data_IF_360699338127
#
_entry.id   IF_360699338127
#
_cell.length_a   1.000
_cell.length_b   1.000
_cell.length_c   1.000
_cell.angle_alpha   90.00
_cell.angle_beta   90.00
_cell.angle_gamma   90.00
#
_symmetry.space_group_name_H-M   'P 1'
#
loop_
_entity.id
_entity.type
_entity.pdbx_description
1 polymer ?
#
# COMPACT_ATOMS: atom_id res chain seq x y z
N UNK A 1 -1.83 22.12 11.74
CA UNK A 1 -1.29 21.59 10.80
C UNK A 1 -2.20 22.09 9.41
N UNK A 2 -1.53 22.58 8.39
CA UNK A 2 -1.92 22.49 7.29
C UNK A 2 -2.27 21.42 6.16
N UNK A 3 -3.21 21.47 5.47
CA UNK A 3 -3.88 19.87 4.56
C UNK A 3 -2.49 19.38 3.69
N UNK A 4 -1.84 20.23 3.69
CA UNK A 4 -0.30 19.90 2.94
C UNK A 4 0.37 19.44 4.03
N UNK A 5 0.67 19.47 4.71
CA UNK A 5 1.72 18.65 5.36
C UNK A 5 0.96 17.48 6.12
N UNK A 6 -0.29 16.98 6.01
CA UNK A 6 -0.94 15.94 6.28
C UNK A 6 -0.50 14.99 4.51
N UNK A 7 -0.73 15.64 3.93
CA UNK A 7 -0.91 15.00 2.59
C UNK A 7 0.94 14.72 1.98
N UNK A 8 1.81 15.63 2.59
CA UNK A 8 3.20 15.27 2.69
C UNK A 8 3.69 13.85 3.31
N UNK A 9 3.44 14.30 4.86
CA UNK A 9 3.40 13.30 5.48
C UNK A 9 2.84 11.93 5.25
N UNK A 10 1.87 11.58 4.65
CA UNK A 10 1.09 10.28 4.27
C UNK A 10 1.70 9.85 3.31
N UNK A 11 2.35 10.43 2.04
CA UNK A 11 2.58 10.24 0.57
C UNK A 11 4.25 9.71 1.19
N UNK A 12 5.37 10.10 1.84
CA UNK A 12 6.78 9.98 2.94
C UNK A 12 6.48 8.74 3.57
N UNK A 13 5.59 8.31 4.21
CA UNK A 13 5.36 7.15 5.12
C UNK A 13 4.88 6.11 4.12
N UNK A 14 3.72 6.14 3.11
CA UNK A 14 3.42 4.94 1.97
C UNK A 14 4.94 5.00 0.96
N UNK A 15 5.64 5.72 0.79
CA UNK A 15 7.02 5.71 -0.17
C UNK A 15 7.85 5.09 0.35
N UNK A 16 8.14 5.25 1.86
CA UNK A 16 9.15 4.99 3.05
C UNK A 16 8.92 3.68 3.40
N UNK A 17 7.59 2.79 4.08
CA UNK A 17 7.65 1.66 4.06
C UNK A 17 7.57 0.53 3.01
N UNK A 18 7.41 1.25 1.55
CA UNK A 18 6.89 0.54 0.24
C UNK A 18 8.87 0.08 0.03
N UNK A 19 9.65 1.13 -0.03
CA UNK A 19 11.41 0.62 0.20
C UNK A 19 11.70 -0.04 0.98
N UNK A 20 11.46 0.58 2.48
CA UNK A 20 12.16 -0.63 3.42
C UNK A 20 11.58 -1.63 3.16
N UNK A 21 10.21 -2.34 2.63
CA UNK A 21 9.72 -3.59 2.70
C UNK A 21 11.18 -4.25 1.31
N UNK A 22 10.78 -3.27 -0.18
CA UNK A 22 11.68 -3.72 -0.98
C UNK A 22 12.66 -4.18 -0.69
N UNK A 23 13.63 -3.02 0.07
CA UNK A 23 15.22 -3.14 1.11
C UNK A 23 15.41 -4.69 1.19
N UNK A 24 13.93 -4.69 2.15
CA UNK A 24 14.20 -6.35 3.02
C UNK A 24 14.01 -7.28 1.96
N UNK A 25 13.30 -7.27 1.09
CA UNK A 25 13.24 -8.42 0.04
C UNK A 25 14.46 -8.57 -0.62
N UNK A 26 15.04 -7.13 -1.01
CA UNK A 26 16.41 -8.01 -1.98
C UNK A 26 17.62 -7.97 -1.47
N UNK A 27 17.51 -7.16 0.43
CA UNK A 27 18.88 -7.90 0.97
C UNK A 27 18.60 -9.22 1.88
N UNK A 28 17.82 -9.71 1.18
CA UNK A 28 17.07 -11.42 1.63
C UNK A 28 16.94 -11.86 3.60
N UNK A 29 17.08 -10.41 3.97
CA UNK A 29 15.98 -10.49 5.63
C UNK A 29 14.69 -10.55 5.62
N UNK A 30 14.24 -11.28 6.34
CA UNK A 30 12.59 -11.97 6.46
C UNK A 30 12.65 -11.97 5.15
N UNK A 31 13.09 -12.00 4.25
CA UNK A 31 12.19 -12.39 2.41
C UNK A 31 11.08 -13.03 2.47
N UNK A 32 10.59 -13.96 3.05
CA UNK A 32 9.69 -14.77 3.06
C UNK A 32 8.58 -14.12 3.43
N UNK A 33 8.60 -12.81 4.79
CA UNK A 33 7.73 -12.52 5.36
C UNK A 33 7.68 -10.80 4.03
N UNK A 34 8.55 -10.30 4.07
CA UNK A 34 8.56 -9.03 3.09
C UNK A 34 7.91 -9.15 2.04
N UNK A 35 8.24 -10.77 1.29
CA UNK A 35 7.25 -10.76 -0.01
C UNK A 35 5.57 -10.87 0.04
N UNK A 36 5.19 -11.39 1.59
CA UNK A 36 3.70 -11.01 1.50
C UNK A 36 3.27 -9.87 1.61
N UNK A 37 3.83 -9.53 2.16
CA UNK A 37 3.50 -7.95 2.43
C UNK A 37 3.54 -7.09 1.44
N UNK A 38 4.58 -7.05 0.59
CA UNK A 38 4.69 -6.98 -0.79
C UNK A 38 3.24 -7.17 -1.31
N UNK A 39 2.82 -8.47 -1.51
CA UNK A 39 2.00 -8.75 -2.58
C UNK A 39 0.58 -8.14 -1.96
N UNK A 40 0.31 -8.16 -0.43
CA UNK A 40 -0.63 -7.34 0.14
C UNK A 40 -0.64 -5.51 -0.55
N UNK A 41 0.76 -4.87 -0.99
CA UNK A 41 0.48 -4.03 -0.95
C UNK A 41 0.26 -3.35 -2.63
N UNK A 42 0.77 -4.11 -3.00
CA UNK A 42 0.88 -4.20 -4.80
C UNK A 42 -0.38 -3.95 -5.16
N UNK A 43 -2.25 -3.91 -4.94
CA UNK A 43 -3.18 -3.97 -5.45
C UNK A 43 -3.27 -1.72 -4.44
N UNK A 44 -2.95 -2.20 -3.77
CA UNK A 44 -3.15 -0.63 -2.83
C UNK A 44 -2.23 0.63 -3.29
N UNK A 45 -0.67 -0.08 -3.83
CA UNK A 45 0.07 1.12 -5.24
C UNK A 45 -0.25 1.25 -5.97
N UNK A 46 -1.02 0.03 -6.61
CA UNK A 46 -1.69 0.37 -8.02
C UNK A 46 -2.72 1.05 -8.17
N UNK A 47 -3.63 0.87 -6.93
CA UNK A 47 -5.05 1.82 -6.82
C UNK A 47 -4.73 3.45 -6.66
N UNK A 48 -3.57 3.79 -5.69
CA UNK A 48 -2.87 4.73 -5.55
C UNK A 48 -2.32 5.61 -7.02
N UNK A 49 -1.56 4.54 -7.25
CA UNK A 49 -1.23 5.17 -8.82
C UNK A 49 -2.09 5.45 -9.97
N UNK A 50 -3.49 5.06 -10.11
CA UNK A 50 -4.45 5.07 -11.04
C UNK A 50 -4.89 6.18 -10.51
N UNK A 51 -5.44 6.67 -9.18
CA UNK A 51 -5.91 7.78 -8.69
C UNK A 51 -5.07 8.87 -8.51
N UNK A 52 -3.66 8.51 -8.69
CA UNK A 52 -3.09 10.26 -8.70
C UNK A 52 -2.23 10.18 -10.55
N UNK A 53 -2.97 9.49 -10.96
CA UNK A 53 -2.30 9.80 -13.19
C UNK A 53 -3.30 10.79 -13.48
N UNK A 54 -4.28 11.46 -13.15
CA UNK A 54 -5.23 12.62 -13.25
C UNK A 54 -4.70 13.32 -13.23
N UNK A 55 -4.17 13.53 -12.12
CA UNK A 55 -3.66 14.51 -10.76
C UNK A 55 -2.38 15.03 -11.40
N UNK A 56 -1.30 14.01 -12.04
CA UNK A 56 -0.64 14.32 -12.74
C UNK A 56 -0.47 14.96 -13.86
N UNK A 57 -1.63 14.34 -14.80
CA UNK A 57 -2.10 15.16 -16.13
C UNK A 57 -2.80 16.55 -16.27
N UNK A 58 -3.66 16.48 -15.06
CA UNK A 58 -4.72 17.58 -15.23
C UNK A 58 -5.05 17.77 -13.66
N UNK A 59 -4.02 18.90 -12.78
CA UNK A 59 -3.59 19.12 -11.63
C UNK A 59 -5.65 19.31 -11.48
N UNK A 60 -6.10 18.99 -10.47
CA UNK A 60 -7.30 19.46 -9.71
C UNK A 60 -7.24 20.03 -9.09
N UNK A 61 -7.84 21.12 -8.49
CA UNK A 61 -8.20 22.07 -7.40
C UNK A 61 -7.55 21.60 -6.10
N UNK A 62 -6.53 22.11 -5.33
CA UNK A 62 -5.38 21.32 -4.08
C UNK A 62 -5.96 20.86 -3.28
N UNK A 63 -7.35 20.85 -2.54
CA UNK A 63 -8.37 20.27 -1.61
C UNK A 63 -8.67 19.40 -1.92
N UNK A 64 -9.17 18.73 -3.51
CA UNK A 64 -9.45 17.58 -3.58
C UNK A 64 -8.82 16.17 -3.53
N UNK A 65 -7.34 16.73 -4.55
CA UNK A 65 -6.27 15.68 -4.37
C UNK A 65 -5.69 15.28 -3.10
N UNK A 66 -5.24 16.14 -2.23
CA UNK A 66 -5.34 15.87 -1.11
C UNK A 66 -6.03 15.45 0.00
N UNK A 67 -7.79 15.81 -0.26
CA UNK A 67 -8.44 14.96 0.68
C UNK A 67 -8.85 13.79 0.27
N UNK A 68 -8.68 12.80 -1.40
CA UNK A 68 -8.21 11.79 -1.74
C UNK A 68 -7.06 11.02 -1.10
N UNK A 69 -6.21 11.42 -1.36
CA UNK A 69 -4.64 10.88 -1.11
C UNK A 69 -4.77 10.61 0.73
N UNK A 70 -5.64 11.53 1.27
CA UNK A 70 -5.85 11.04 2.95
C UNK A 70 -6.47 10.21 3.49
N UNK A 71 -7.82 10.12 2.45
CA UNK A 71 -8.58 9.13 2.45
C UNK A 71 -7.66 7.44 2.00
N UNK A 72 -7.26 7.61 1.18
CA UNK A 72 -6.37 6.23 0.17
C UNK A 72 -5.88 5.49 2.29
N UNK A 73 -4.74 6.64 2.43
CA UNK A 73 -3.91 6.12 3.20
C UNK A 73 -4.60 5.24 4.52
N UNK A 74 -5.49 5.62 4.68
CA UNK A 74 -6.48 4.60 5.56
C UNK A 74 -6.63 3.19 5.30
N UNK A 75 -7.11 3.47 4.09
CA UNK A 75 -7.01 2.19 3.10
C UNK A 75 -5.06 1.19 3.20
N UNK A 76 -4.56 1.64 2.79
CA UNK A 76 -3.35 1.83 2.75
C UNK A 76 -3.12 0.89 3.99
N UNK A 77 -2.93 1.55 5.03
CA UNK A 77 -2.46 1.20 6.62
C UNK A 77 -3.25 0.17 6.34
N UNK A 78 -4.54 0.15 6.66
CA UNK A 78 -5.39 -1.53 6.96
C UNK A 78 -4.78 -2.63 6.04
N UNK A 79 -4.41 -2.23 4.75
CA UNK A 79 -3.89 -3.53 4.17
C UNK A 79 -2.27 -3.86 4.36
N UNK A 80 -1.56 -3.15 4.82
CA UNK A 80 -0.27 -3.28 5.17
C UNK A 80 -0.26 -3.99 6.35
N UNK A 81 -1.05 -3.40 7.74
CA UNK A 81 -1.40 -4.36 8.84
C UNK A 81 -1.75 -6.03 8.29
N UNK A 82 -2.83 -5.94 7.74
CA UNK A 82 -3.46 -7.19 7.36
C UNK A 82 -2.45 -7.85 6.19
N UNK A 83 -1.58 -7.25 5.49
CA UNK A 83 -0.14 -8.23 5.20
C UNK A 83 0.61 -8.17 5.89
N UNK A 84 1.19 -7.48 7.01
CA UNK A 84 2.15 -8.32 8.62
C UNK A 84 1.52 -8.78 8.74
N UNK A 85 -0.15 -8.97 9.52
CA UNK A 85 -0.37 -10.42 9.82
C UNK A 85 -0.86 -11.67 8.88
N UNK A 86 -1.06 -11.36 7.95
CA UNK A 86 -0.85 -12.65 6.72
C UNK A 86 0.57 -13.25 6.76
N UNK A 87 2.05 -12.28 6.74
CA UNK A 87 3.05 -12.90 6.87
C UNK A 87 3.50 -13.93 8.28
N UNK A 88 2.78 -13.41 9.52
CA UNK A 88 3.12 -14.23 10.28
C UNK A 88 2.26 -15.80 10.34
N UNK A 89 1.21 -16.16 9.30
CA UNK A 89 0.84 -17.19 8.70
C UNK A 89 2.00 -18.31 7.82
N UNK A 90 2.05 -19.49 8.73
CA UNK A 90 3.34 -20.77 8.43
C UNK A 90 2.45 -21.47 7.06
N UNK A 91 3.29 -20.55 6.03
CA UNK A 91 2.36 -21.06 4.66
C UNK A 91 3.69 -21.08 3.34
N UNK A 92 3.50 -21.51 2.10
CA UNK A 92 4.02 -22.22 1.51
C UNK A 92 5.64 -21.97 1.33
N UNK A 93 6.50 -22.88 0.69
CA UNK A 93 7.88 -22.61 0.57
C UNK A 93 8.23 -22.17 -0.31
N UNK A 94 7.21 -21.62 -1.44
CA UNK A 94 7.63 -21.07 -2.97
C UNK A 94 7.27 -19.28 -2.75
N UNK A 95 8.47 -18.72 -2.82
CA UNK A 95 7.92 -17.07 -3.31
C UNK A 95 6.81 -16.57 -3.60
N UNK A 96 6.92 -17.07 -4.69
CA UNK A 96 5.24 -16.39 -5.85
C UNK A 96 4.04 -17.07 -5.26
N UNK A 97 3.74 -18.19 -4.38
CA UNK A 97 2.58 -18.51 -3.73
C UNK A 97 2.56 -17.47 -2.52
N UNK A 98 3.74 -17.29 -2.07
CA UNK A 98 2.97 -16.10 -0.68
C UNK A 98 2.73 -14.72 -0.79
N UNK A 99 3.05 -14.04 -2.65
CA UNK A 99 3.18 -13.10 -3.04
C UNK A 99 1.78 -13.04 -3.43
N UNK A 100 1.11 -14.23 -3.82
CA UNK A 100 -0.27 -14.27 -3.75
C UNK A 100 -0.81 -14.50 -2.82
N UNK A 101 -0.59 -14.86 -1.66
CA UNK A 101 -1.11 -14.86 -0.53
C UNK A 101 -1.85 -13.03 0.11
N UNK A 102 -0.65 -12.63 0.17
CA UNK A 102 -0.55 -10.77 0.10
C UNK A 102 -1.81 -10.45 -0.77
N UNK A 103 -1.66 -10.60 -2.05
CA UNK A 103 -2.44 -9.90 -3.13
C UNK A 103 -3.90 -10.68 -3.10
N UNK A 104 -4.39 -12.00 -1.91
CA UNK A 104 -5.84 -12.26 -1.47
C UNK A 104 -6.20 -10.88 -0.93
N UNK A 105 -5.30 -9.92 -0.63
CA UNK A 105 -6.38 -8.79 0.05
C UNK A 105 -6.84 -7.84 -0.57
N UNK A 106 -6.93 -7.90 -1.94
CA UNK A 106 -6.92 -7.30 -3.10
C UNK A 106 -8.39 -6.94 -3.32
N UNK A 107 -9.42 -7.77 -3.07
CA UNK A 107 -10.98 -8.09 -2.68
C UNK A 107 -11.24 -7.12 -1.14
N UNK A 108 -10.30 -7.29 -0.28
CA UNK A 108 -10.69 -6.21 0.93
C UNK A 108 -10.27 -4.87 0.57
N UNK A 109 -9.21 -4.26 -0.34
CA UNK A 109 -9.04 -3.02 -0.42
C UNK A 109 -10.31 -2.28 -1.10
N UNK A 110 -11.01 -3.39 -2.16
CA UNK A 110 -12.00 -2.91 -3.41
C UNK A 110 -13.30 -2.74 -2.75
N UNK A 111 -13.58 -3.31 -1.33
CA UNK A 111 -14.68 -3.24 -0.29
C UNK A 111 -14.29 -1.75 0.53
N UNK A 112 -13.15 -1.59 1.05
CA UNK A 112 -12.74 -0.82 1.84
C UNK A 112 -12.66 0.89 0.89
N UNK A 113 -12.36 0.62 -0.48
CA UNK A 113 -12.57 1.89 -0.82
C UNK A 113 -14.06 2.59 -1.47
N UNK A 114 -14.69 1.43 -1.56
CA UNK A 114 -16.49 1.55 -1.62
C UNK A 114 -17.16 2.76 -0.34
N UNK A 115 -16.42 2.27 0.85
CA UNK A 115 -17.00 2.42 1.94
C UNK A 115 -16.65 3.87 2.43
N UNK A 116 -15.01 4.58 1.84
CA UNK A 116 -14.73 6.16 1.43
C UNK A 116 -15.09 7.25 0.72
#
# INVERSE_FOLDING_TARGET
MSDSQFTVAAALFEVGTTAMILLCVIAGYMRHKAVVVLGALTPAILVLAYLAYPQLTEPAPGNMASASWVMGFGAYVAILIGGIVLSFIPRPAHLPSRYLLGFALAPVLFGLLQIV
#
